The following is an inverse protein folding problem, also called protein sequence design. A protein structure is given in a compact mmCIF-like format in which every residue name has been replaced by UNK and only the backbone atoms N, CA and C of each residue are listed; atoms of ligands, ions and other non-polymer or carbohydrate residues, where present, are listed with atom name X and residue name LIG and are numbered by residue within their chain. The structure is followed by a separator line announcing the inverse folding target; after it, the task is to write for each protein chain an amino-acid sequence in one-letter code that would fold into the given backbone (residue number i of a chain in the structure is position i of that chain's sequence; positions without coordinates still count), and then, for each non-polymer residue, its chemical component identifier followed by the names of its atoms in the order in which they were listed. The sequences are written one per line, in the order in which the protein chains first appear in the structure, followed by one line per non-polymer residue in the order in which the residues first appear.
data_IF_965610927264
#
_entry.id   IF_965610927264
#
_cell.length_a   1.000
_cell.length_b   1.000
_cell.length_c   1.000
_cell.angle_alpha   90.00
_cell.angle_beta   90.00
_cell.angle_gamma   90.00
#
_symmetry.space_group_name_H-M   'P 1'
#
loop_
_entity.id
_entity.type
_entity.pdbx_description
1 polymer ?
#
# COMPACT_ATOMS: atom_id res chain seq x y z
N UNK A 1 -30.67 9.46 -7.80
CA UNK A 1 -29.45 9.65 -8.05
C UNK A 1 -28.43 8.48 -6.86
N UNK A 2 -27.90 9.55 -6.23
CA UNK A 2 -27.40 9.35 -4.74
C UNK A 2 -27.87 7.89 -4.41
N UNK A 3 -28.96 7.64 -4.00
CA UNK A 3 -29.69 6.88 -3.21
C UNK A 3 -29.39 5.98 -3.91
N UNK A 4 -29.33 5.25 -5.08
CA UNK A 4 -29.40 4.31 -5.06
C UNK A 4 -28.42 3.19 -5.71
N UNK A 5 -27.20 4.25 -5.43
CA UNK A 5 -25.47 3.77 -5.38
C UNK A 5 -25.09 3.32 -3.75
N UNK A 6 -26.47 4.22 -3.07
CA UNK A 6 -25.56 3.52 -1.33
C UNK A 6 -26.66 2.38 -1.03
N UNK A 7 -27.77 2.25 -1.81
CA UNK A 7 -28.63 1.16 -1.58
C UNK A 7 -27.87 -0.55 -2.11
N UNK A 8 -27.25 -0.03 -2.81
CA UNK A 8 -26.52 -1.83 -3.70
C UNK A 8 -25.01 -2.11 -3.15
N UNK A 9 -24.68 -1.15 -1.78
CA UNK A 9 -23.23 -1.38 -0.82
C UNK A 9 -23.86 -2.57 -0.09
N UNK A 10 -23.48 -3.56 0.20
CA UNK A 10 -23.00 -4.34 1.18
C UNK A 10 -21.46 -4.15 1.60
N UNK A 11 -20.69 -3.78 2.66
CA UNK A 11 -19.36 -3.44 2.65
C UNK A 11 -18.68 -4.61 3.20
N UNK A 12 -19.88 -5.49 3.84
CA UNK A 12 -19.38 -7.41 4.48
C UNK A 12 -19.23 -8.15 2.98
N UNK A 13 -19.51 -7.85 2.28
CA UNK A 13 -19.77 -8.35 0.56
C UNK A 13 -19.66 -7.55 -0.63
N UNK A 14 -18.43 -6.73 -0.26
CA UNK A 14 -17.77 -6.23 -2.07
C UNK A 14 -18.05 -6.76 -3.06
N UNK A 15 -17.38 -8.16 -2.94
CA UNK A 15 -17.34 -9.03 -4.02
C UNK A 15 -19.12 -9.09 -4.91
N UNK A 16 -19.91 -9.09 -4.00
CA UNK A 16 -21.86 -8.85 -4.33
C UNK A 16 -21.96 -7.68 -4.60
N UNK A 17 -21.44 -6.74 -3.57
CA UNK A 17 -21.41 -5.55 -4.32
C UNK A 17 -21.24 -4.61 -5.98
N UNK A 18 -20.03 -5.47 -5.71
CA UNK A 18 -19.98 -5.67 -7.47
C UNK A 18 -20.29 -5.47 -8.24
N UNK A 19 -21.09 -6.85 -8.29
CA UNK A 19 -22.08 -7.89 -9.26
C UNK A 19 -22.98 -6.84 -9.30
N UNK A 20 -23.70 -6.16 -8.58
CA UNK A 20 -24.57 -5.25 -8.49
C UNK A 20 -24.31 -3.84 -9.37
N UNK A 21 -23.16 -3.42 -8.76
CA UNK A 21 -22.79 -2.34 -9.62
C UNK A 21 -22.53 -2.56 -11.45
N UNK A 22 -22.24 -3.62 -11.62
CA UNK A 22 -21.94 -3.91 -12.89
C UNK A 22 -23.51 -4.36 -13.07
N UNK A 23 -24.35 -4.80 -13.05
CA UNK A 23 -25.62 -4.92 -13.59
C UNK A 23 -26.46 -3.57 -13.87
N UNK A 24 -26.03 -2.78 -13.08
CA UNK A 24 -26.68 -1.26 -12.66
C UNK A 24 -25.74 -0.85 -14.45
N UNK A 25 -24.82 -0.98 -14.49
CA UNK A 25 -24.17 -0.25 -15.56
C UNK A 25 -24.18 -0.43 -16.64
N UNK A 26 -24.78 -1.99 -16.73
CA UNK A 26 -25.20 -2.35 -18.02
C UNK A 26 -26.50 -1.78 -18.29
N UNK A 27 -27.05 -1.28 -17.80
CA UNK A 27 -28.60 -1.27 -18.20
C UNK A 27 -28.53 0.85 -18.10
N UNK A 28 -27.38 1.37 -17.59
CA UNK A 28 -27.72 2.70 -16.99
C UNK A 28 -27.09 3.52 -18.03
N UNK A 29 -27.61 4.46 -18.66
CA UNK A 29 -27.40 5.82 -19.59
C UNK A 29 -26.28 6.56 -19.00
N UNK A 30 -25.37 7.54 -19.49
CA UNK A 30 -24.93 8.35 -18.54
C UNK A 30 -25.58 9.59 -18.29
N UNK A 31 -25.29 10.20 -17.30
CA UNK A 31 -24.13 10.31 -16.47
C UNK A 31 -23.78 9.20 -15.39
N UNK A 32 -25.39 8.32 -15.15
CA UNK A 32 -25.53 7.05 -14.68
C UNK A 32 -24.50 5.92 -14.52
N UNK A 33 -24.10 5.71 -15.84
CA UNK A 33 -23.32 4.56 -16.12
C UNK A 33 -21.85 4.85 -15.35
N UNK A 34 -21.42 6.24 -15.90
CA UNK A 34 -19.80 6.26 -15.40
C UNK A 34 -20.13 6.18 -13.81
N UNK A 35 -20.71 6.87 -13.48
CA UNK A 35 -21.22 7.05 -11.65
C UNK A 35 -21.24 5.76 -11.24
N UNK A 36 -21.55 4.94 -11.95
CA UNK A 36 -21.95 3.28 -11.09
C UNK A 36 -20.68 2.27 -11.26
N UNK A 37 -20.04 2.61 -12.37
CA UNK A 37 -18.55 2.31 -12.92
C UNK A 37 -17.45 2.32 -11.74
N UNK A 38 -17.53 4.25 -11.20
CA UNK A 38 -16.41 4.13 -9.80
C UNK A 38 -17.26 3.67 -8.57
N UNK A 39 -18.37 3.22 -8.63
CA UNK A 39 -18.42 2.12 -7.65
C UNK A 39 -17.85 0.55 -7.59
N UNK A 40 -17.40 0.21 -8.83
CA UNK A 40 -17.05 -1.26 -9.62
C UNK A 40 -15.79 -0.53 -9.04
N UNK A 41 -15.27 0.09 -9.19
CA UNK A 41 -13.72 0.44 -9.44
C UNK A 41 -13.24 0.27 -7.53
N UNK A 42 -14.41 1.17 -6.44
CA UNK A 42 -14.44 1.15 -5.45
C UNK A 42 -14.56 -0.25 -4.77
N UNK A 43 -15.43 -1.59 -5.39
CA UNK A 43 -16.12 -2.45 -4.82
C UNK A 43 -14.63 -3.31 -5.22
N UNK A 44 -13.56 -3.30 -6.14
CA UNK A 44 -12.11 -4.25 -6.99
C UNK A 44 -10.94 -3.52 -6.13
N UNK A 45 -11.28 -2.63 -5.51
CA UNK A 45 -10.18 -1.88 -4.19
C UNK A 45 -10.21 -2.99 -3.01
N UNK A 46 -11.68 -2.54 -2.75
CA UNK A 46 -12.16 -3.51 -1.45
C UNK A 46 -11.78 -4.88 -1.33
N UNK A 47 -11.84 -5.70 -2.47
CA UNK A 47 -11.00 -6.85 -2.77
C UNK A 47 -9.88 -7.25 -2.85
N UNK A 48 -8.76 -6.20 -2.74
CA UNK A 48 -7.45 -6.00 -3.49
C UNK A 48 -7.20 -6.34 -4.69
N UNK A 49 -8.11 -5.93 -5.58
CA UNK A 49 -7.94 -6.15 -7.14
C UNK A 49 -7.41 -4.78 -7.44
N UNK A 50 -6.63 -4.30 -7.30
CA UNK A 50 -6.50 -3.03 -7.55
C UNK A 50 -5.79 -2.56 -9.73
N UNK A 51 -5.22 -3.81 -9.87
CA UNK A 51 -5.48 -3.76 -11.36
C UNK A 51 -6.23 -3.54 -12.26
N UNK A 52 -7.65 -4.33 -11.49
CA UNK A 52 -8.55 -4.19 -12.04
C UNK A 52 -9.19 -3.41 -11.91
N UNK A 53 -9.74 -2.67 -11.09
CA UNK A 53 -10.20 -1.15 -10.61
C UNK A 53 -9.33 -0.20 -11.31
N UNK A 54 -8.15 -0.28 -11.73
CA UNK A 54 -7.65 1.11 -12.58
C UNK A 54 -8.50 0.72 -13.90
N UNK A 55 -8.33 -0.94 -14.89
CA UNK A 55 -8.72 -1.19 -15.79
C UNK A 55 -9.89 -0.25 -16.05
N UNK A 56 -10.99 -0.58 -14.96
CA UNK A 56 -12.53 -0.14 -14.83
C UNK A 56 -12.35 2.06 -14.98
N UNK A 57 -11.54 2.04 -14.11
CA UNK A 57 -11.58 3.59 -14.58
C UNK A 57 -10.87 4.20 -15.46
N UNK A 58 -9.62 3.19 -16.20
CA UNK A 58 -9.11 3.74 -17.40
C UNK A 58 -9.47 3.73 -18.46
N UNK A 59 -11.42 2.89 -18.09
CA UNK A 59 -11.93 2.69 -19.65
C UNK A 59 -13.43 3.90 -19.60
N UNK A 60 -13.21 4.70 -18.83
CA UNK A 60 -14.41 5.67 -18.41
C UNK A 60 -13.56 6.85 -19.00
N UNK A 61 -14.76 7.63 -19.71
CA UNK A 61 -14.57 9.28 -20.32
C UNK A 61 -16.39 10.04 -20.07
N UNK A 62 -15.86 10.20 -18.61
CA UNK A 62 -16.91 10.96 -18.11
C UNK A 62 -17.02 12.71 -18.75
N UNK A 63 -18.22 12.79 -19.22
CA UNK A 63 -18.47 14.56 -19.44
C UNK A 63 -19.12 15.11 -18.38
N UNK A 64 -19.47 14.90 -17.38
CA UNK A 64 -19.95 15.66 -15.81
C UNK A 64 -19.00 15.55 -15.22
N UNK A 65 -19.30 16.58 -14.31
CA UNK A 65 -18.75 17.23 -13.26
C UNK A 65 -18.30 16.09 -12.08
N UNK A 66 -19.28 15.43 -11.82
CA UNK A 66 -19.37 14.55 -10.40
C UNK A 66 -18.86 13.14 -10.91
N UNK A 67 -18.91 12.79 -12.00
CA UNK A 67 -18.12 11.53 -12.18
C UNK A 67 -16.62 11.75 -12.57
N UNK A 68 -16.44 12.50 -13.06
CA UNK A 68 -14.52 13.30 -13.38
C UNK A 68 -14.36 13.31 -11.47
N UNK A 69 -14.97 14.00 -10.50
CA UNK A 69 -14.29 14.05 -9.37
C UNK A 69 -14.39 12.33 -8.26
N UNK A 70 -15.59 11.60 -9.09
CA UNK A 70 -15.41 10.48 -8.30
C UNK A 70 -13.96 9.97 -9.16
N UNK A 71 -14.03 9.71 -10.31
CA UNK A 71 -13.00 9.05 -10.78
C UNK A 71 -11.71 9.14 -10.17
N UNK A 72 -11.16 10.20 -9.97
CA UNK A 72 -10.33 11.30 -8.99
C UNK A 72 -9.94 10.19 -7.76
N UNK A 73 -11.16 10.71 -7.03
CA UNK A 73 -11.32 10.15 -5.51
C UNK A 73 -11.20 8.70 -5.94
N UNK A 74 -11.60 7.59 -6.81
CA UNK A 74 -11.51 6.21 -6.59
C UNK A 74 -9.81 5.90 -7.06
N UNK A 75 -9.45 6.62 -8.21
CA UNK A 75 -7.91 6.71 -8.48
C UNK A 75 -7.32 6.40 -7.37
N UNK A 76 -7.70 7.65 -6.36
CA UNK A 76 -6.63 7.86 -5.18
C UNK A 76 -6.73 6.76 -4.15
N UNK A 77 -7.92 5.91 -3.68
CA UNK A 77 -7.96 5.27 -2.97
C UNK A 77 -7.69 3.86 -3.10
N UNK A 78 -7.74 3.39 -4.68
CA UNK A 78 -6.71 2.61 -5.20
C UNK A 78 -5.17 2.45 -4.99
N UNK A 79 -4.56 3.47 -5.12
CA UNK A 79 -3.21 3.90 -5.24
C UNK A 79 -2.85 3.72 -3.04
N UNK A 80 -4.04 4.35 -2.90
CA UNK A 80 -3.69 4.54 -1.41
C UNK A 80 -3.44 3.21 -0.98
N UNK A 81 -4.81 2.34 -1.24
CA UNK A 81 -4.54 1.06 -0.47
C UNK A 81 -3.42 0.18 -1.17
N UNK A 82 -3.11 0.18 -2.15
CA UNK A 82 -2.02 -0.50 -2.94
C UNK A 82 -0.53 -0.21 -2.34
N UNK A 83 -0.65 0.88 -1.67
CA UNK A 83 0.58 1.72 -0.20
C UNK A 83 1.24 2.72 -0.98
N UNK A 84 0.37 2.98 -2.40
CA UNK A 84 1.31 4.01 -3.27
C UNK A 84 0.67 5.62 -2.71
N UNK A 85 0.75 6.72 -1.30
CA UNK A 85 0.15 7.22 -0.26
C UNK A 85 0.35 8.16 -1.49
N UNK A 86 2.02 8.43 -1.62
CA UNK A 86 2.09 9.56 -2.28
C UNK A 86 1.64 10.62 -3.60
N UNK A 87 0.97 9.11 -4.62
CA UNK A 87 0.57 8.99 -5.89
C UNK A 87 -1.15 9.28 -5.35
N UNK A 88 -1.75 8.50 -4.36
CA UNK A 88 -2.97 8.37 -4.17
C UNK A 88 -3.39 10.39 -3.82
N UNK A 89 -2.17 10.80 -3.22
CA UNK A 89 -2.71 12.32 -2.37
C UNK A 89 -2.92 13.53 -3.67
N UNK A 90 -1.77 13.01 -4.51
CA UNK A 90 -2.14 13.95 -6.08
C UNK A 90 -3.88 13.64 -6.12
N UNK A 91 -4.21 12.56 -6.64
CA UNK A 91 -5.49 12.72 -6.91
C UNK A 91 -6.75 12.82 -6.03
N UNK A 92 -6.28 12.79 -4.64
CA UNK A 92 -7.81 13.50 -3.96
C UNK A 92 -7.66 14.85 -3.60
N UNK A 93 -6.09 15.31 -3.96
CA UNK A 93 -6.25 17.31 -4.10
C UNK A 93 -6.77 17.39 -5.18
N UNK A 94 -6.95 17.15 -6.63
CA UNK A 94 -7.58 17.10 -7.40
C UNK A 94 -9.04 16.86 -7.68
N UNK A 95 -9.41 15.78 -6.84
CA UNK A 95 -10.83 15.94 -6.61
C UNK A 95 -11.32 16.73 -5.44
N UNK A 96 -10.94 17.20 -4.54
CA UNK A 96 -11.38 18.27 -3.51
C UNK A 96 -10.98 19.61 -4.72
N UNK A 97 -10.12 19.97 -5.16
CA UNK A 97 -10.49 21.20 -6.06
C UNK A 97 -11.13 21.22 -7.42
N UNK A 98 -11.78 19.77 -8.17
CA UNK A 98 -12.37 19.90 -9.08
C UNK A 98 -13.90 19.84 -8.38
N UNK A 99 -14.18 19.15 -7.10
CA UNK A 99 -15.48 19.31 -6.36
C UNK A 99 -15.79 20.44 -5.85
N UNK A 100 -15.07 21.66 -5.03
CA UNK A 100 -14.98 22.36 -5.10
C UNK A 100 -15.74 23.79 -6.26
N UNK A 101 -14.84 23.52 -7.04
CA UNK A 101 -15.45 24.51 -8.45
C UNK A 101 -16.79 23.91 -9.26
N UNK A 102 -16.86 22.85 -9.06
CA UNK A 102 -18.31 22.26 -9.46
C UNK A 102 -19.31 22.31 -8.15
N UNK A 103 -19.11 22.79 -7.42
CA UNK A 103 -20.37 23.18 -6.00
C UNK A 103 -20.44 21.42 -5.37
N UNK A 104 -19.69 20.68 -5.64
CA UNK A 104 -19.96 19.29 -4.91
C UNK A 104 -19.96 19.00 -3.44
N UNK A 105 -20.39 19.59 -2.93
CA UNK A 105 -19.99 19.63 -1.26
C UNK A 105 -19.45 18.46 -0.40
N UNK A 106 -20.58 17.46 -0.88
CA UNK A 106 -20.54 15.99 -0.21
C UNK A 106 -18.97 15.08 -0.80
N UNK A 107 -18.80 15.61 -1.98
CA UNK A 107 -17.33 14.99 -2.64
C UNK A 107 -16.36 15.82 -2.32
N UNK A 108 -16.41 17.18 -2.06
CA UNK A 108 -15.08 17.76 -1.71
C UNK A 108 -14.90 17.44 -0.41
N UNK A 109 -16.04 17.16 0.51
CA UNK A 109 -15.89 16.67 2.10
C UNK A 109 -15.03 15.34 2.21
N UNK A 110 -15.47 14.45 1.50
CA UNK A 110 -15.35 13.42 0.98
C UNK A 110 -13.43 13.13 0.42
N UNK A 111 -13.50 14.08 -0.32
CA UNK A 111 -11.92 14.18 -1.04
C UNK A 111 -11.17 15.10 -0.06
N UNK A 112 -11.48 15.61 0.72
CA UNK A 112 -10.24 16.56 1.78
C UNK A 112 -10.29 15.37 2.94
N UNK A 113 -11.82 14.61 3.31
CA UNK A 113 -11.08 13.44 4.21
C UNK A 113 -9.84 12.33 3.78
N UNK A 114 -10.06 11.96 2.47
CA UNK A 114 -9.09 11.29 1.54
C UNK A 114 -7.74 11.79 1.86
N UNK A 115 -7.50 13.20 1.96
CA UNK A 115 -6.03 13.73 1.97
C UNK A 115 -5.40 13.97 3.16
N UNK A 116 -6.75 14.12 4.40
CA UNK A 116 -6.36 14.17 5.71
C UNK A 116 -5.50 12.84 6.09
N UNK A 117 -6.24 11.61 5.49
CA UNK A 117 -5.44 10.39 6.07
C UNK A 117 -4.29 9.78 5.18
N UNK A 118 -3.76 10.49 4.05
CA UNK A 118 -2.50 10.57 3.54
C UNK A 118 -1.44 11.41 4.15
N UNK A 119 -1.54 12.57 4.26
CA UNK A 119 -0.92 13.48 4.94
C UNK A 119 -0.62 13.40 6.57
N UNK A 120 -1.57 12.84 7.69
CA UNK A 120 -1.65 12.93 9.13
C UNK A 120 -0.27 11.88 8.67
N UNK A 121 1.04 11.83 9.50
CA UNK A 121 2.12 10.84 9.84
C UNK A 121 1.04 9.45 10.69
N UNK A 122 0.69 8.33 9.69
CA UNK A 122 -0.10 7.26 10.08
C UNK A 122 0.54 5.82 9.95
N UNK A 123 1.87 5.34 10.96
CA UNK A 123 2.26 4.31 11.23
C UNK A 123 3.13 3.22 10.13
N UNK A 124 4.02 3.06 10.65
CA UNK A 124 5.66 2.37 9.49
C UNK A 124 4.25 1.15 8.84
N UNK A 125 4.45 1.21 7.83
CA UNK A 125 4.19 -0.54 6.99
C UNK A 125 4.59 -1.68 8.10
N UNK A 126 3.51 -2.22 8.55
CA UNK A 126 3.70 -3.78 8.97
C UNK A 126 4.81 -4.70 8.09
N UNK A 127 5.95 -4.63 8.80
CA UNK A 127 6.86 -5.58 9.10
C UNK A 127 6.33 -6.89 8.37
N UNK A 128 7.05 -7.00 6.92
CA UNK A 128 7.91 -8.56 5.96
C UNK A 128 7.56 -9.53 7.18
N UNK A 129 6.54 -10.27 7.15
CA UNK A 129 6.23 -11.67 8.03
C UNK A 129 7.09 -12.51 7.00
N UNK A 130 8.64 -12.72 6.96
CA UNK A 130 9.72 -13.23 6.96
C UNK A 130 10.22 -14.13 8.53
N UNK A 131 9.65 -15.05 8.14
CA UNK A 131 9.48 -16.06 9.75
C UNK A 131 11.40 -16.39 10.00
N UNK A 132 11.98 -16.11 11.08
CA UNK A 132 12.80 -17.01 11.40
C UNK A 132 13.87 -17.60 10.90
N UNK A 133 15.05 -17.49 11.17
CA UNK A 133 15.92 -18.18 12.16
C UNK A 133 17.21 -17.54 12.59
N UNK A 134 16.92 -17.49 14.07
CA UNK A 134 18.43 -17.48 14.94
C UNK A 134 19.27 -18.13 14.28
N UNK A 135 20.54 -17.76 14.22
CA UNK A 135 21.62 -16.54 14.91
C UNK A 135 22.64 -16.88 14.50
N UNK A 136 23.69 -16.55 14.47
CA UNK A 136 25.34 -16.67 14.27
C UNK A 136 26.36 -16.94 16.05
N UNK A 137 26.13 -17.34 16.30
CA UNK A 137 26.67 -17.24 17.41
C UNK A 137 28.30 -18.35 17.02
N UNK A 138 29.45 -16.79 16.69
CA UNK A 138 30.92 -17.06 16.68
C UNK A 138 31.20 -17.45 18.06
N UNK A 139 32.20 -18.53 17.90
CA UNK A 139 32.64 -19.01 18.72
C UNK A 139 34.27 -18.32 18.60
N UNK A 140 34.69 -18.37 19.54
CA UNK A 140 35.81 -17.49 19.33
C UNK A 140 36.77 -18.68 20.49
N UNK A 141 37.96 -19.14 19.90
CA UNK A 141 39.15 -19.61 20.92
C UNK A 141 39.75 -18.96 21.60
N UNK A 142 39.22 -19.30 23.47
CA UNK A 142 39.75 -18.45 24.58
C UNK A 142 41.34 -19.06 24.51
N UNK A 143 42.33 -17.88 23.92
CA UNK A 143 43.87 -18.38 24.31
C UNK A 143 44.04 -17.85 25.69
N UNK A 144 44.45 -18.58 26.50
CA UNK A 144 45.19 -18.54 27.81
C UNK A 144 45.76 -19.34 28.44
N UNK A 145 47.08 -20.29 28.76
CA UNK A 145 48.37 -19.70 29.00
C UNK A 145 48.23 -20.26 30.30
N UNK A 146 49.72 -20.75 30.70
CA UNK A 146 50.22 -21.56 32.19
C UNK A 146 50.33 -22.80 31.63
N UNK A 147 51.23 -23.91 31.49
CA UNK A 147 52.63 -23.90 32.09
C UNK A 147 53.06 -25.00 32.40
N UNK A 148 54.12 -25.38 32.55
CA UNK A 148 55.52 -25.84 32.73
C UNK A 148 56.61 -25.70 31.89
N UNK A 149 58.01 -25.09 32.49
CA UNK A 149 59.51 -25.60 32.15
C UNK A 149 59.88 -26.89 32.87
N UNK A 150 61.05 -28.01 32.94
CA UNK A 150 62.19 -27.66 33.16
C UNK A 150 63.32 -27.89 32.03
N UNK A 151 64.16 -26.87 31.92
CA UNK A 151 65.57 -27.62 32.76
C UNK A 151 65.74 -28.57 32.34
N UNK A 152 67.48 -28.90 31.55
CA UNK A 152 68.61 -28.30 30.86
C UNK A 152 69.31 -28.41 29.86
N UNK A 153 70.29 -27.89 29.38
CA UNK A 153 72.12 -28.15 29.62
C UNK A 153 72.64 -26.88 28.39
N UNK A 154 72.80 -26.00 28.81
CA UNK A 154 74.16 -25.72 29.08
C UNK A 154 75.40 -26.02 28.26
N UNK A 155 75.38 -25.01 26.74
CA UNK A 155 77.14 -24.22 26.49
C UNK A 155 77.65 -25.06 25.86
N UNK A 156 78.30 -24.28 24.28
CA UNK A 156 79.48 -24.28 23.88
C UNK A 156 80.68 -24.07 24.86
N UNK A 157 82.29 -24.85 24.65
CA UNK A 157 82.76 -24.66 23.75
C UNK A 157 83.88 -25.00 24.07
N UNK A 158 85.15 -25.55 23.12
CA UNK A 158 86.55 -25.27 22.91
C UNK A 158 87.37 -26.40 23.69
N UNK A 159 88.49 -26.72 22.76
CA UNK A 159 90.16 -27.30 22.81
C UNK A 159 89.93 -28.65 23.13
N UNK A 160 90.74 -29.43 21.78
CA UNK A 160 91.80 -29.69 21.79
C UNK A 160 92.62 -31.07 21.97
N UNK A 161 93.26 -31.20 20.89
CA UNK A 161 94.46 -32.64 21.05
C UNK A 161 94.08 -33.97 20.68
N UNK A 162 94.19 -34.55 19.66
CA UNK A 162 95.50 -35.49 19.41
C UNK A 162 95.66 -35.32 17.93
#
# INVERSE_FOLDING_TARGET
MATVLRDLWDFDDPAGSEQRFRALADEADEPLASRTLTQVARALGLQERYAEGHAVLDGLSPTDPDARVRVALERGRLLRSSGDEAAARAHFEEAAAAARSAGLEELEVDALHMVALVVAPGRPAGSARGRTRAGPVRERPRRTGLGRLPAQQHRHDVRGRR
#
